data_IF_220260051147
#
_entry.id   IF_220260051147
#
_cell.length_a   1.000
_cell.length_b   1.000
_cell.length_c   1.000
_cell.angle_alpha   90.00
_cell.angle_beta   90.00
_cell.angle_gamma   90.00
#
_symmetry.space_group_name_H-M   'P 1'
#
loop_
_entity.id
_entity.type
_entity.pdbx_description
1 polymer ?
#
# COMPACT_ATOMS: atom_id res chain seq x y z
N UNK A 1 17.06 16.27 -3.25
CA UNK A 1 17.90 16.29 -1.73
C UNK A 1 17.84 14.66 -1.33
N UNK A 2 18.89 14.77 -0.33
CA UNK A 2 18.73 13.77 0.03
C UNK A 2 19.24 13.60 1.09
N UNK A 3 19.48 12.72 1.95
CA UNK A 3 20.01 12.86 3.57
C UNK A 3 21.27 11.98 3.69
N UNK A 4 22.29 12.54 3.97
CA UNK A 4 23.73 11.66 4.37
C UNK A 4 23.63 10.97 5.99
N UNK A 5 23.31 9.75 5.90
CA UNK A 5 22.89 8.98 6.76
C UNK A 5 24.53 9.17 7.88
N UNK A 6 25.72 9.46 7.25
CA UNK A 6 26.94 9.81 8.07
C UNK A 6 26.88 11.12 9.00
N UNK A 7 26.21 11.98 8.43
CA UNK A 7 26.22 13.25 9.00
C UNK A 7 24.96 13.26 9.68
N UNK A 8 23.76 12.11 9.44
CA UNK A 8 22.58 12.37 10.37
C UNK A 8 22.72 12.11 11.48
N UNK A 9 22.26 12.78 12.91
CA UNK A 9 22.30 11.97 14.15
C UNK A 9 20.80 11.49 14.55
N UNK A 10 19.74 11.58 13.56
CA UNK A 10 18.68 10.81 13.37
C UNK A 10 17.46 11.37 14.36
N UNK A 11 18.00 13.13 15.00
CA UNK A 11 17.21 13.81 15.75
C UNK A 11 15.85 14.03 15.28
N UNK A 12 15.01 13.89 14.09
CA UNK A 12 14.18 14.06 13.97
C UNK A 12 13.34 15.31 13.50
N UNK A 13 14.33 16.45 13.63
CA UNK A 13 13.69 17.31 13.24
C UNK A 13 12.93 17.80 11.79
N UNK A 14 13.86 17.12 10.67
CA UNK A 14 13.32 17.25 9.45
C UNK A 14 12.15 16.58 9.14
N UNK A 15 11.61 15.68 10.28
CA UNK A 15 10.14 14.86 9.98
C UNK A 15 9.48 16.00 10.71
N UNK A 16 9.51 16.54 12.01
CA UNK A 16 8.84 17.39 12.85
C UNK A 16 8.47 18.82 12.02
N UNK A 17 9.31 19.56 11.15
CA UNK A 17 9.70 20.44 10.11
C UNK A 17 8.36 20.36 8.99
N UNK A 18 8.91 19.13 8.46
CA UNK A 18 7.72 18.20 7.43
C UNK A 18 6.86 18.20 7.27
N UNK A 19 6.27 16.99 8.39
CA UNK A 19 5.43 16.45 8.49
C UNK A 19 5.06 15.53 7.54
N UNK A 20 6.70 14.71 6.54
CA UNK A 20 6.19 14.57 5.43
C UNK A 20 6.50 12.83 5.88
N UNK A 21 6.14 11.90 4.86
CA UNK A 21 5.81 10.54 4.70
C UNK A 21 6.99 10.20 4.18
N UNK A 22 7.99 10.66 3.26
CA UNK A 22 8.95 10.52 2.74
C UNK A 22 10.15 10.97 3.06
N UNK A 23 10.23 11.52 4.74
CA UNK A 23 11.09 11.21 5.93
C UNK A 23 11.17 9.88 6.40
N UNK A 24 11.47 8.68 6.01
CA UNK A 24 11.76 7.11 6.66
C UNK A 24 12.89 7.46 7.74
N UNK A 25 13.01 6.07 8.72
CA UNK A 25 13.55 5.81 8.77
C UNK A 25 14.51 4.50 8.52
N UNK A 26 15.88 4.84 9.29
CA UNK A 26 16.97 3.92 8.40
C UNK A 26 17.23 3.31 9.56
N UNK A 27 17.92 2.05 9.60
CA UNK A 27 18.81 1.81 10.92
C UNK A 27 20.31 1.24 10.27
N UNK A 28 21.55 1.90 11.26
CA UNK A 28 22.28 1.73 10.74
C UNK A 28 22.74 1.26 12.20
N UNK A 29 24.44 0.60 11.94
CA UNK A 29 25.67 0.61 12.93
C UNK A 29 25.48 1.65 13.83
N UNK A 30 24.70 2.86 13.71
CA UNK A 30 25.65 3.95 14.18
C UNK A 30 24.37 4.65 14.69
N UNK A 31 23.11 3.67 14.93
CA UNK A 31 21.40 3.70 15.62
C UNK A 31 20.77 4.31 14.25
N UNK A 32 19.46 4.50 14.80
CA UNK A 32 18.28 4.99 13.47
C UNK A 32 18.66 6.47 13.33
N UNK A 33 19.05 6.68 12.01
CA UNK A 33 18.95 7.62 10.74
C UNK A 33 17.84 7.62 10.03
N UNK A 34 17.63 9.32 9.54
CA UNK A 34 16.83 9.63 8.33
C UNK A 34 17.69 9.00 7.01
N UNK A 35 16.12 8.81 5.96
CA UNK A 35 16.66 8.98 4.53
C UNK A 35 15.49 9.54 3.57
N UNK A 36 15.60 9.81 2.68
CA UNK A 36 13.81 10.60 1.92
C UNK A 36 13.81 9.77 0.89
N UNK A 37 12.71 9.24 0.86
CA UNK A 37 12.69 8.07 -0.42
C UNK A 37 11.91 8.92 -1.61
N UNK A 38 12.69 8.49 -2.35
CA UNK A 38 12.67 9.52 -3.69
C UNK A 38 11.89 9.17 -4.60
N UNK A 39 10.93 8.37 -4.43
CA UNK A 39 9.82 7.80 -5.38
C UNK A 39 8.48 8.63 -4.55
N UNK A 40 8.39 8.79 -3.12
CA UNK A 40 7.35 8.57 -2.22
C UNK A 40 7.32 10.30 -2.47
N UNK A 41 8.76 11.29 -2.88
CA UNK A 41 9.23 13.09 -2.40
C UNK A 41 8.44 13.68 -3.52
N UNK A 42 7.38 14.51 -3.04
CA UNK A 42 6.65 15.25 -3.76
C UNK A 42 7.81 17.21 -4.22
N UNK A 43 8.91 16.73 -3.79
CA UNK A 43 9.72 17.99 -3.89
C UNK A 43 9.29 19.49 -3.57
N UNK A 44 8.50 19.23 -2.37
CA UNK A 44 8.25 20.68 -1.91
C UNK A 44 9.47 21.30 -1.05
N UNK A 45 10.58 20.55 -0.28
CA UNK A 45 11.60 20.38 0.72
C UNK A 45 11.09 20.73 2.03
N UNK A 46 9.95 21.17 2.27
CA UNK A 46 9.90 21.15 3.53
C UNK A 46 10.52 20.31 4.29
N UNK A 47 11.05 19.64 4.28
CA UNK A 47 12.20 19.22 5.40
C UNK A 47 13.16 19.76 5.26
N UNK A 48 14.25 20.51 4.57
CA UNK A 48 14.83 21.46 4.62
C UNK A 48 14.86 23.04 5.45
N UNK A 49 13.48 22.64 5.90
CA UNK A 49 13.10 24.53 6.61
C UNK A 49 13.95 24.45 7.86
N UNK A 50 14.61 23.32 8.08
CA UNK A 50 15.29 23.59 9.70
C UNK A 50 17.43 23.33 9.11
N UNK A 51 17.84 24.35 10.19
CA UNK A 51 19.22 23.99 9.84
C UNK A 51 19.82 22.42 10.26
N UNK A 52 19.60 21.86 8.94
CA UNK A 52 20.46 20.75 9.33
C UNK A 52 21.52 20.08 8.67
N UNK A 53 23.08 20.08 8.78
CA UNK A 53 24.08 19.76 8.16
C UNK A 53 24.07 18.14 7.04
N UNK A 54 23.22 17.38 7.40
CA UNK A 54 23.29 16.20 6.83
C UNK A 54 22.39 16.07 4.99
N UNK A 55 21.55 17.62 5.47
CA UNK A 55 21.09 17.69 4.00
C UNK A 55 21.73 17.98 2.52
N UNK A 56 21.96 17.35 1.88
CA UNK A 56 22.93 17.19 -0.05
C UNK A 56 22.11 17.65 -1.00
N UNK A 57 22.26 18.38 -1.70
CA UNK A 57 21.38 18.63 -3.05
C UNK A 57 22.34 18.14 -4.01
N UNK A 58 22.30 17.39 -4.78
CA UNK A 58 22.21 16.36 -6.30
C UNK A 58 21.90 17.46 -7.28
N UNK A 59 22.74 17.97 -7.75
CA UNK A 59 22.61 19.01 -8.85
C UNK A 59 22.63 18.23 -10.38
N UNK A 60 22.15 18.17 -11.05
CA UNK A 60 21.87 17.32 -12.60
C UNK A 60 21.67 15.94 -12.48
N UNK A 61 21.39 15.28 -11.03
CA UNK A 61 21.53 13.91 -10.85
C UNK A 61 20.12 13.67 -11.16
N UNK A 62 20.00 12.52 -11.85
CA UNK A 62 19.15 11.31 -11.95
C UNK A 62 18.68 10.63 -11.35
N UNK A 63 17.47 9.64 -11.06
CA UNK A 63 17.15 8.75 -10.37
C UNK A 63 18.19 7.36 -11.30
N UNK A 64 18.48 6.60 -10.01
CA UNK A 64 19.08 5.65 -10.67
C UNK A 64 18.28 4.69 -11.69
N UNK A 65 17.92 4.77 -12.30
CA UNK A 65 16.60 3.12 -13.15
C UNK A 65 17.67 2.03 -12.99
N UNK A 66 17.09 1.03 -12.53
CA UNK A 66 17.48 -0.49 -12.72
C UNK A 66 18.08 -0.70 -14.06
N UNK A 67 18.81 -1.17 -14.48
CA UNK A 67 19.50 -1.62 -15.49
C UNK A 67 18.89 -2.49 -16.29
N UNK A 68 18.03 -1.97 -16.77
CA UNK A 68 17.16 -2.27 -17.73
C UNK A 68 17.94 -3.93 -18.36
N UNK A 69 17.56 -4.78 -17.53
CA UNK A 69 18.25 -6.27 -17.55
C UNK A 69 17.15 -6.39 -18.87
N UNK A 70 17.87 -7.12 -20.17
CA UNK A 70 16.96 -7.62 -21.02
C UNK A 70 15.53 -8.13 -20.65
N UNK A 71 14.73 -7.64 -20.86
CA UNK A 71 13.56 -8.01 -20.74
C UNK A 71 13.58 -9.25 -20.31
N UNK A 72 13.29 -9.57 -18.77
CA UNK A 72 13.55 -11.38 -18.65
C UNK A 72 12.53 -12.04 -19.92
N UNK A 73 13.15 -12.96 -20.38
CA UNK A 73 12.31 -13.89 -21.70
C UNK A 73 10.81 -14.40 -20.77
N UNK A 74 9.97 -13.62 -20.68
CA UNK A 74 8.61 -13.74 -19.85
C UNK A 74 7.78 -14.90 -20.24
N UNK A 75 8.70 -15.70 -21.65
CA UNK A 75 8.50 -17.22 -21.78
C UNK A 75 9.46 -18.48 -20.89
N UNK A 76 10.18 -17.60 -20.15
CA UNK A 76 11.22 -18.64 -18.65
C UNK A 76 10.19 -18.16 -17.60
N UNK A 77 9.39 -17.52 -17.45
CA UNK A 77 8.14 -18.22 -16.74
C UNK A 77 7.66 -18.95 -16.41
N UNK A 78 7.12 -19.55 -14.91
CA UNK A 78 6.52 -21.00 -14.89
C UNK A 78 5.16 -20.74 -14.94
N UNK A 79 4.56 -21.65 -15.84
CA UNK A 79 3.07 -21.49 -16.36
C UNK A 79 2.43 -21.53 -15.09
N UNK A 80 1.24 -20.11 -14.90
CA UNK A 80 0.73 -19.71 -14.19
C UNK A 80 -0.35 -19.73 -14.22
N UNK A 81 -1.37 -20.87 -13.59
CA UNK A 81 -2.80 -21.42 -13.68
C UNK A 81 -4.16 -20.66 -13.64
N UNK A 82 -4.55 -20.39 -14.44
CA UNK A 82 -5.50 -19.49 -14.88
C UNK A 82 -6.42 -19.93 -12.90
N UNK A 83 -6.48 -18.69 -12.51
CA UNK A 83 -7.57 -18.13 -11.35
C UNK A 83 -8.81 -19.02 -11.62
N UNK A 84 -9.04 -19.51 -10.54
CA UNK A 84 -10.61 -19.92 -10.68
C UNK A 84 -11.56 -18.64 -10.21
N UNK A 85 -12.22 -18.25 -11.18
CA UNK A 85 -13.62 -17.48 -10.90
C UNK A 85 -14.77 -17.72 -10.05
N UNK A 86 -14.48 -16.79 -9.27
CA UNK A 86 -16.08 -16.72 -8.46
C UNK A 86 -17.19 -16.67 -9.01
N UNK A 87 -18.47 -17.50 -8.74
CA UNK A 87 -19.47 -17.06 -9.15
C UNK A 87 -20.19 -15.95 -8.52
N UNK A 88 -20.49 -14.83 -9.15
CA UNK A 88 -20.52 -13.64 -8.95
C UNK A 88 -22.50 -13.49 -8.88
N UNK A 89 -22.64 -14.46 -8.49
CA UNK A 89 -24.73 -14.53 -8.24
C UNK A 89 -25.21 -13.25 -7.33
N UNK A 90 -24.69 -13.64 -6.44
CA UNK A 90 -24.87 -12.31 -5.06
C UNK A 90 -23.53 -11.16 -5.54
N UNK A 91 -23.38 -10.27 -5.03
CA UNK A 91 -22.56 -8.86 -5.39
C UNK A 91 -21.47 -9.89 -3.61
N UNK A 92 -20.10 -9.81 -4.96
CA UNK A 92 -19.16 -10.56 -4.71
C UNK A 92 -18.09 -8.74 -4.19
N UNK A 93 -17.77 -8.86 -2.76
CA UNK A 93 -17.22 -7.63 -2.39
C UNK A 93 -15.90 -7.61 -2.16
N UNK A 94 -14.99 -6.35 -2.16
CA UNK A 94 -13.88 -6.04 -2.55
C UNK A 94 -13.60 -4.61 -1.83
N UNK A 95 -12.15 -5.07 -1.00
CA UNK A 95 -12.06 -3.77 -0.11
C UNK A 95 -10.87 -3.37 -0.39
N UNK A 96 -10.16 -2.37 -0.83
CA UNK A 96 -8.62 -1.96 -1.02
C UNK A 96 -8.74 -1.01 0.06
N UNK A 97 -7.69 -1.37 0.86
CA UNK A 97 -7.04 0.05 2.18
C UNK A 97 -5.59 0.12 1.87
N UNK A 98 -5.37 1.25 2.22
CA UNK A 98 -3.97 1.86 1.78
C UNK A 98 -3.85 2.98 2.37
N UNK A 99 -2.64 3.85 2.55
CA UNK A 99 -1.92 5.12 2.60
C UNK A 99 -2.59 6.15 1.13
N UNK A 100 -3.21 7.05 1.78
CA UNK A 100 -3.94 8.09 0.50
C UNK A 100 -3.19 8.93 -0.47
N UNK A 101 -3.13 8.96 -1.17
CA UNK A 101 -1.81 9.15 -2.37
C UNK A 101 -1.10 8.17 -3.13
N UNK A 102 -1.33 7.10 -2.52
CA UNK A 102 -0.25 6.11 -3.18
C UNK A 102 -1.21 5.45 -4.24
N UNK A 103 -2.44 5.67 -4.56
CA UNK A 103 -3.01 4.95 -5.49
C UNK A 103 -4.47 4.15 -5.69
N UNK A 104 -4.66 3.96 -3.73
CA UNK A 104 -5.56 2.65 -3.92
C UNK A 104 -6.90 3.33 -4.36
N UNK A 105 -7.10 4.48 -4.67
CA UNK A 105 -8.09 4.53 -5.43
C UNK A 105 -8.32 4.36 -6.80
N UNK A 106 -7.17 4.25 -7.49
CA UNK A 106 -7.08 4.16 -8.53
C UNK A 106 -7.32 2.80 -8.71
N UNK A 107 -6.36 1.62 -7.98
CA UNK A 107 -6.68 0.59 -7.85
C UNK A 107 -8.43 0.08 -8.12
N UNK A 108 -9.06 0.75 -7.16
CA UNK A 108 -10.83 0.81 -7.24
C UNK A 108 -11.17 0.95 -8.43
N UNK A 109 -10.79 2.08 -9.37
CA UNK A 109 -10.81 2.58 -10.34
C UNK A 109 -11.06 1.35 -11.70
N UNK A 110 -9.31 0.84 -11.58
CA UNK A 110 -8.83 -0.58 -12.62
C UNK A 110 -10.46 -1.67 -12.68
N UNK A 111 -10.03 -1.90 -11.65
CA UNK A 111 -11.09 -3.13 -10.99
C UNK A 111 -12.84 -2.99 -11.52
N UNK A 112 -13.37 -1.65 -11.07
CA UNK A 112 -14.94 -1.20 -11.56
C UNK A 112 -14.32 -0.96 -13.03
N UNK A 113 -13.55 -0.54 -13.95
CA UNK A 113 -13.48 -0.58 -15.21
C UNK A 113 -13.48 -1.79 -15.57
N UNK A 114 -12.58 -2.62 -15.67
CA UNK A 114 -12.41 -3.99 -15.82
C UNK A 114 -13.87 -4.96 -15.70
N UNK A 115 -14.59 -4.93 -14.58
CA UNK A 115 -15.74 -5.24 -14.56
C UNK A 115 -17.06 -5.15 -15.07
N UNK A 116 -17.02 -3.43 -15.66
CA UNK A 116 -18.09 -2.77 -16.40
C UNK A 116 -17.61 -3.29 -17.88
N UNK A 117 -16.36 -3.37 -18.67
CA UNK A 117 -16.05 -4.33 -19.91
C UNK A 117 -16.06 -5.72 -20.10
N UNK A 118 -16.27 -6.31 -18.55
CA UNK A 118 -16.60 -8.02 -18.80
C UNK A 118 -18.18 -7.80 -18.99
N UNK A 119 -18.59 -6.94 -18.94
CA UNK A 119 -20.51 -6.62 -18.41
C UNK A 119 -21.27 -7.18 -17.32
N UNK A 120 -20.15 -7.30 -16.39
CA UNK A 120 -20.98 -7.61 -14.95
C UNK A 120 -21.69 -5.62 -14.17
N UNK A 121 -22.17 -6.07 -13.54
CA UNK A 121 -23.27 -5.07 -12.64
C UNK A 121 -21.66 -4.75 -11.59
N UNK A 122 -21.26 -3.50 -11.45
CA UNK A 122 -20.28 -2.96 -10.67
C UNK A 122 -20.72 -1.93 -9.79
N UNK A 123 -20.49 -1.80 -8.76
CA UNK A 123 -20.27 0.16 -7.88
C UNK A 123 -18.62 0.24 -7.05
N UNK A 124 -18.59 0.89 -7.42
CA UNK A 124 -17.33 1.54 -6.47
C UNK A 124 -17.33 2.96 -5.70
N UNK A 125 -17.11 2.90 -4.37
CA UNK A 125 -17.21 3.52 -3.27
C UNK A 125 -15.91 4.23 -3.04
N UNK A 126 -15.80 5.34 -3.06
CA UNK A 126 -14.17 5.17 -2.40
C UNK A 126 -14.39 6.55 -1.10
N UNK A 127 -13.74 6.07 -0.39
CA UNK A 127 -13.77 6.87 1.25
C UNK A 127 -12.97 7.23 1.21
N UNK A 128 -12.40 8.49 0.94
CA UNK A 128 -10.96 9.39 1.02
C UNK A 128 -10.84 10.16 2.57
N UNK A 129 -9.78 9.85 3.07
CA UNK A 129 -9.66 10.93 3.98
C UNK A 129 -10.06 12.21 3.78
N UNK A 130 -9.77 13.15 4.60
CA UNK A 130 -9.58 14.92 4.37
C UNK A 130 -7.76 14.99 4.59
N UNK A 131 -6.96 13.86 4.93
CA UNK A 131 -5.64 14.62 5.19
C UNK A 131 -5.44 13.54 3.65
N UNK A 132 -4.73 15.01 2.49
CA UNK A 132 -4.35 14.54 1.37
C UNK A 132 -3.05 13.92 1.04
N UNK A 133 -2.44 13.85 2.59
CA UNK A 133 -0.94 13.11 2.33
C UNK A 133 -1.16 12.12 3.78
N UNK A 134 -0.88 10.85 3.59
CA UNK A 134 -0.71 9.78 4.43
C UNK A 134 -1.84 9.29 5.65
N UNK A 135 -3.02 9.78 5.09
CA UNK A 135 -4.70 9.48 5.92
C UNK A 135 -4.65 7.92 5.02
N UNK A 136 -5.48 7.32 5.76
CA UNK A 136 -6.07 6.13 5.20
C UNK A 136 -7.44 6.16 4.70
N UNK A 137 -6.98 5.39 3.38
CA UNK A 137 -8.19 5.79 2.15
C UNK A 137 -8.37 4.37 2.12
N UNK A 138 -9.92 3.90 1.45
CA UNK A 138 -10.49 2.80 1.00
C UNK A 138 -11.22 3.13 0.04
N UNK A 139 -11.35 2.20 -0.91
CA UNK A 139 -12.23 1.75 -2.15
C UNK A 139 -12.97 0.64 -2.26
N UNK A 140 -14.02 1.00 -1.92
CA UNK A 140 -15.33 -0.71 -2.02
C UNK A 140 -15.85 -1.20 -3.39
N UNK A 141 -15.65 -2.33 -3.34
CA UNK A 141 -15.71 -2.45 -4.89
C UNK A 141 -16.62 -3.84 -4.71
N UNK A 142 -17.93 -3.36 -5.35
CA UNK A 142 -18.95 -5.06 -5.73
C UNK A 142 -19.18 -4.99 -7.30
N UNK A 143 -18.85 -6.48 -7.33
CA UNK A 143 -19.08 -6.92 -8.59
C UNK A 143 -20.15 -8.11 -8.40
N UNK A 144 -20.88 -8.25 -9.49
CA UNK A 144 -22.08 -9.51 -9.76
C UNK A 144 -22.61 -9.32 -11.15
N UNK A 145 -23.02 -10.69 -11.11
CA UNK A 145 -23.02 -11.11 -12.91
C UNK A 145 -24.41 -10.13 -13.39
N UNK A 146 -25.15 -9.28 -12.57
CA UNK A 146 -26.37 -8.09 -13.06
C UNK A 146 -26.17 -7.21 -11.92
N UNK A 147 -26.13 -5.38 -12.39
CA UNK A 147 -26.31 -4.60 -11.64
C UNK A 147 -27.28 -4.71 -10.66
N UNK A 148 -28.50 -5.24 -10.68
CA UNK A 148 -29.50 -5.79 -9.99
C UNK A 148 -29.47 -6.73 -8.74
N UNK A 149 -28.31 -7.11 -8.52
CA UNK A 149 -27.65 -8.18 -7.59
C UNK A 149 -26.93 -7.41 -6.44
N UNK A 150 -26.43 -5.93 -6.40
CA UNK A 150 -25.82 -4.81 -6.07
C UNK A 150 -26.52 -4.02 -5.51
N UNK A 151 -27.21 -4.36 -3.68
CA UNK A 151 -27.84 -3.08 -2.99
C UNK A 151 -27.18 -2.14 -2.37
N UNK A 152 -26.11 -2.78 -2.35
CA UNK A 152 -25.31 -1.45 -1.39
C UNK A 152 -24.44 -0.82 -2.51
N UNK A 153 -23.81 0.13 -1.89
CA UNK A 153 -22.53 1.15 -1.95
C UNK A 153 -20.84 0.46 -1.85
N UNK A 154 -21.58 0.12 -0.64
CA UNK A 154 -20.09 -0.60 0.11
C UNK A 154 -20.54 -1.64 0.76
N UNK A 155 -19.08 -2.61 0.78
CA UNK A 155 -19.07 -3.77 1.32
C UNK A 155 -19.11 -3.37 2.72
N UNK A 156 -20.48 -4.50 2.72
CA UNK A 156 -21.12 -4.28 4.80
C UNK A 156 -19.91 -5.37 5.51
N UNK A 157 -20.43 -5.36 6.87
CA UNK A 157 -19.43 -5.77 8.01
C UNK A 157 -19.46 -7.46 7.64
N UNK A 158 -18.72 -8.19 8.08
CA UNK A 158 -18.10 -9.26 7.32
C UNK A 158 -18.85 -10.17 6.14
N UNK A 159 -18.79 -9.16 4.63
CA UNK A 159 -19.04 -9.19 3.73
C UNK A 159 -17.92 -8.89 2.50
N UNK A 160 -16.76 -8.74 2.92
CA UNK A 160 -15.59 -8.63 1.99
C UNK A 160 -15.51 -10.34 1.72
N UNK A 161 -15.31 -10.45 0.31
CA UNK A 161 -14.74 -11.93 0.01
C UNK A 161 -13.01 -11.49 -0.53
N UNK A 162 -12.86 -9.86 -0.58
CA UNK A 162 -11.29 -9.85 -0.85
C UNK A 162 -11.25 -8.67 -0.15
N UNK A 163 -9.98 -8.35 0.11
CA UNK A 163 -9.27 -7.34 1.14
C UNK A 163 -7.79 -7.22 0.69
N UNK A 164 -7.72 -6.23 -0.19
CA UNK A 164 -6.43 -5.52 -0.41
C UNK A 164 -5.65 -4.79 0.50
N UNK A 165 -4.99 -5.17 0.89
CA UNK A 165 -3.69 -4.41 2.20
C UNK A 165 -2.91 -3.78 1.93
N UNK A 166 -3.09 -2.75 1.02
CA UNK A 166 -1.70 -2.10 0.28
C UNK A 166 -1.10 -1.06 1.80
N UNK A 167 -1.45 -0.79 2.72
CA UNK A 167 -0.65 -0.74 3.89
C UNK A 167 -1.00 -1.53 5.21
N UNK A 168 -0.34 -2.40 6.58
CA UNK A 168 -0.94 -3.04 7.16
C UNK A 168 -1.45 -2.18 8.29
N UNK A 169 -1.42 -1.38 8.62
CA UNK A 169 -1.83 -0.30 9.53
C UNK A 169 -3.36 -0.30 9.18
N UNK A 170 -3.62 0.23 7.70
CA UNK A 170 -5.04 0.60 7.09
C UNK A 170 -5.71 -0.74 7.34
N UNK A 171 -5.36 -1.82 6.96
CA UNK A 171 -6.05 -3.33 6.50
C UNK A 171 -5.74 -3.95 8.09
N UNK A 172 -5.15 -3.55 8.88
CA UNK A 172 -5.83 -3.48 10.14
C UNK A 172 -6.68 -3.00 11.21
N UNK A 173 -7.00 -1.16 10.40
CA UNK A 173 -7.58 -0.60 11.32
C UNK A 173 -9.46 -1.30 11.33
N UNK A 174 -10.08 -0.80 12.50
CA UNK A 174 -11.38 -1.13 13.13
C UNK A 174 -12.36 -1.36 11.39
N UNK A 175 -12.63 -0.67 11.08
CA UNK A 175 -13.33 -0.17 9.52
C UNK A 175 -12.86 -1.10 8.81
N UNK A 176 -11.62 -1.87 8.56
CA UNK A 176 -11.27 -2.81 7.74
C UNK A 176 -11.47 -3.96 8.16
N UNK A 177 -11.01 -4.59 9.32
CA UNK A 177 -11.11 -5.57 10.25
C UNK A 177 -12.71 -6.15 10.10
N UNK A 178 -13.42 -5.18 10.68
CA UNK A 178 -15.44 -5.31 10.75
C UNK A 178 -15.74 -5.84 9.32
N UNK A 179 -15.32 -5.77 8.10
CA UNK A 179 -15.32 -6.29 6.88
C UNK A 179 -15.22 -7.56 6.50
N UNK A 180 -14.08 -8.15 7.24
CA UNK A 180 -14.16 -9.58 7.20
C UNK A 180 -14.57 -10.75 7.76
N UNK A 181 -14.81 -11.52 7.51
CA UNK A 181 -14.85 -12.99 8.13
C UNK A 181 -14.25 -14.06 7.48
N UNK A 182 -14.50 -14.76 9.11
CA UNK A 182 -13.24 -16.12 9.23
C UNK A 182 -14.07 -17.04 8.23
N UNK A 183 -12.75 -17.65 7.14
CA UNK A 183 -13.63 -18.74 6.36
C UNK A 183 -14.32 -18.17 4.87
N UNK A 184 -14.17 -16.87 4.61
CA UNK A 184 -15.02 -15.99 3.52
C UNK A 184 -13.86 -15.25 2.86
N UNK A 185 -12.88 -14.32 3.47
CA UNK A 185 -12.39 -13.22 3.50
C UNK A 185 -10.90 -13.54 3.06
N UNK A 186 -10.58 -13.36 2.12
CA UNK A 186 -9.00 -13.92 1.74
C UNK A 186 -8.21 -12.42 1.86
N UNK A 187 -7.61 -12.37 2.05
CA UNK A 187 -6.50 -10.91 2.52
C UNK A 187 -4.80 -11.27 1.94
N UNK A 188 -5.15 -10.01 0.89
CA UNK A 188 -3.55 -9.69 0.34
C UNK A 188 -2.72 -8.49 0.66
N UNK A 189 -1.90 -8.94 1.46
CA UNK A 189 -1.11 -8.25 2.63
C UNK A 189 0.28 -7.62 1.86
N UNK A 190 0.14 -6.25 1.46
CA UNK A 190 1.99 -5.88 1.76
C UNK A 190 2.27 -5.52 3.12
N UNK A 191 3.44 -6.11 3.29
CA UNK A 191 3.91 -6.10 4.79
C UNK A 191 4.92 -5.11 4.68
N UNK A 192 4.80 -4.43 3.56
CA UNK A 192 5.81 -3.18 3.95
C UNK A 192 5.84 -1.71 5.29
N UNK A 193 6.42 -1.52 6.08
CA UNK A 193 6.21 -0.78 7.07
C UNK A 193 6.36 0.66 6.80
N UNK A 194 5.10 1.34 6.23
CA UNK A 194 4.78 3.26 6.23
C UNK A 194 4.77 3.75 7.46
N UNK A 195 5.99 4.55 7.51
CA UNK A 195 6.17 5.80 9.04
C UNK A 195 4.57 6.05 8.90
N UNK A 196 4.11 6.26 10.46
CA UNK A 196 3.27 7.33 10.21
C UNK A 196 3.52 8.25 10.91
N UNK A 197 2.71 9.54 11.26
CA UNK A 197 2.47 10.76 12.42
C UNK A 197 3.06 10.21 13.66
N UNK A 198 2.85 8.76 14.42
CA UNK A 198 3.03 8.94 15.52
C UNK A 198 5.28 8.44 15.40
N UNK A 199 5.52 8.09 14.10
CA UNK A 199 6.84 8.59 14.01
C UNK A 199 7.73 9.69 13.68
N UNK A 200 6.72 10.39 13.70
CA UNK A 200 7.34 12.22 13.90
C UNK A 200 7.41 12.56 15.00
N UNK A 201 6.28 12.09 15.73
CA UNK A 201 6.18 12.65 17.08
C UNK A 201 7.47 11.50 18.07
N UNK A 202 7.47 10.42 17.79
CA UNK A 202 8.24 9.83 18.25
C UNK A 202 9.47 9.29 17.54
N UNK A 203 10.85 9.80 17.79
CA UNK A 203 11.56 9.16 16.96
C UNK A 203 11.99 7.85 16.89
N UNK A 204 11.63 6.95 18.07
CA UNK A 204 12.09 5.84 18.43
C UNK A 204 10.93 4.66 17.86
N UNK A 205 9.50 5.35 17.69
CA UNK A 205 8.25 4.59 17.35
C UNK A 205 9.02 3.25 16.15
N UNK A 206 8.65 2.36 16.60
CA UNK A 206 8.06 0.80 15.86
C UNK A 206 7.04 0.64 15.35
N UNK A 207 7.48 0.27 13.61
CA UNK A 207 6.23 -0.24 13.55
C UNK A 207 5.38 -1.39 13.47
N UNK A 208 4.27 -1.67 14.14
CA UNK A 208 3.24 -2.39 14.86
C UNK A 208 2.91 -3.35 13.77
N UNK A 209 3.85 -3.99 12.99
CA UNK A 209 3.52 -5.24 12.06
C UNK A 209 2.93 -6.53 12.54
N UNK A 210 3.80 -6.70 13.08
CA UNK A 210 3.18 -8.28 14.15
C UNK A 210 2.23 -8.03 14.82
N UNK A 211 1.27 -6.71 14.89
CA UNK A 211 0.35 -6.42 15.44
C UNK A 211 -0.60 -6.42 14.90
N UNK A 212 -0.73 -5.80 13.75
CA UNK A 212 -1.49 -5.56 12.66
C UNK A 212 -1.48 -6.99 12.23
N UNK A 213 -0.55 -7.82 11.82
CA UNK A 213 -0.37 -8.98 11.37
C UNK A 213 -1.31 -10.32 11.99
N UNK A 214 -1.43 -10.14 13.36
CA UNK A 214 -2.21 -11.23 14.40
C UNK A 214 -3.39 -10.06 14.09
N UNK A 215 -3.77 -9.35 13.95
CA UNK A 215 -5.29 -8.94 14.27
C UNK A 215 -5.73 -9.41 12.87
N UNK A 216 -5.11 -8.89 11.92
CA UNK A 216 -5.98 -9.25 10.51
C UNK A 216 -6.27 -11.04 10.28
N UNK A 217 -4.97 -11.94 10.82
CA UNK A 217 -4.82 -13.39 11.10
C UNK A 217 -6.14 -13.65 11.88
N UNK A 218 -6.18 -13.17 12.96
CA UNK A 218 -7.52 -13.58 13.64
C UNK A 218 -9.13 -13.16 13.02
N UNK A 219 -8.72 -12.02 12.41
CA UNK A 219 -10.28 -11.72 11.50
C UNK A 219 -10.61 -12.41 10.60
N UNK A 220 -9.53 -12.99 9.84
CA UNK A 220 -10.08 -14.17 8.87
C UNK A 220 -9.55 -15.57 8.72
N UNK A 221 -8.85 -16.12 9.97
CA UNK A 221 -9.15 -17.49 10.11
C UNK A 221 -7.54 -18.10 9.58
N UNK A 222 -7.28 -19.08 9.61
CA UNK A 222 -5.96 -19.60 9.45
C UNK A 222 -6.49 -20.06 8.20
N UNK A 223 -5.25 -19.37 6.78
CA UNK A 223 -5.04 -19.54 5.43
C UNK A 223 -5.67 -18.73 4.73
N UNK A 224 -6.59 -17.61 5.24
CA UNK A 224 -7.36 -16.40 5.14
C UNK A 224 -6.12 -15.46 4.72
N UNK A 225 -4.98 -15.18 4.74
CA UNK A 225 -3.88 -14.43 4.34
C UNK A 225 -2.52 -14.73 3.54
N UNK A 226 -2.34 -14.19 2.79
CA UNK A 226 -1.10 -14.26 1.57
C UNK A 226 -0.66 -12.97 1.50
N UNK A 227 1.07 -13.16 2.20
CA UNK A 227 1.44 -11.88 2.08
C UNK A 227 2.49 -11.39 1.70
N UNK A 228 3.19 -10.63 0.97
CA UNK A 228 5.00 -10.01 1.31
C UNK A 228 5.25 -8.97 1.26
N UNK A 229 6.72 -7.75 1.14
CA UNK A 229 6.98 -7.06 0.95
C UNK A 229 6.79 -6.33 -0.67
N UNK A 230 5.74 -6.19 -1.38
CA UNK A 230 5.16 -5.87 -2.48
C UNK A 230 5.93 -4.16 -2.54
N UNK A 231 6.24 -2.86 -1.76
CA UNK A 231 7.52 -2.26 -2.01
C UNK A 231 8.55 -2.59 -2.42
N UNK A 232 9.46 -3.32 -1.85
CA UNK A 232 11.14 -4.54 -1.77
C UNK A 232 10.50 -4.92 -3.47
N UNK A 233 9.94 -5.90 -4.03
CA UNK A 233 9.63 -6.30 -4.79
C UNK A 233 9.50 -5.15 -5.82
N UNK A 234 8.84 -3.78 -5.72
CA UNK A 234 8.31 -3.02 -6.88
C UNK A 234 9.95 -2.46 -7.22
N UNK A 235 10.51 -2.21 -6.33
CA UNK A 235 11.48 -1.23 -6.14
C UNK A 235 12.71 -1.91 -7.06
N UNK A 236 13.00 -3.49 -6.85
CA UNK A 236 13.80 -4.00 -6.92
C UNK A 236 13.75 -4.45 -8.62
N UNK A 237 12.53 -4.73 -9.04
CA UNK A 237 12.49 -5.24 -10.27
C UNK A 237 12.19 -4.21 -11.26
N UNK A 238 11.27 -3.26 -10.52
CA UNK A 238 10.62 -2.27 -11.49
C UNK A 238 11.24 -0.70 -11.68
N UNK A 239 12.30 -0.60 -9.92
CA UNK A 239 12.94 0.32 -9.96
C UNK A 239 12.38 1.45 -9.32
N UNK A 240 10.69 1.43 -8.58
CA UNK A 240 10.08 2.37 -8.36
C UNK A 240 9.05 2.14 -7.30
N UNK A 241 8.97 2.92 -6.13
CA UNK A 241 7.95 1.91 -5.52
C UNK A 241 6.18 2.49 -5.67
N UNK A 242 5.85 3.14 -6.79
CA UNK A 242 4.83 3.36 -7.57
C UNK A 242 4.00 2.71 -7.72
N UNK A 243 4.83 1.50 -8.27
CA UNK A 243 4.37 -0.13 -8.74
C UNK A 243 4.04 -1.08 -7.70
N UNK A 244 4.42 -0.63 -6.25
CA UNK A 244 3.56 -1.36 -5.62
C UNK A 244 1.80 -1.89 -5.51
N UNK A 245 1.27 -1.41 -5.21
CA UNK A 245 -0.02 -1.22 -5.34
C UNK A 245 -0.83 -2.38 -6.94
N UNK A 246 -0.18 -1.87 -8.05
CA UNK A 246 -0.36 -3.04 -9.37
C UNK A 246 0.33 -4.34 -8.87
N UNK A 247 0.88 -4.28 -7.95
CA UNK A 247 2.05 -6.16 -7.64
C UNK A 247 0.89 -6.26 -7.07
N UNK A 248 0.20 -5.68 -6.10
CA UNK A 248 -0.45 -6.48 -4.83
C UNK A 248 -1.81 -6.65 -6.04
N UNK A 249 -2.31 -6.05 -6.64
CA UNK A 249 -3.72 -5.89 -7.56
C UNK A 249 -3.38 -7.78 -7.97
N UNK A 250 -2.02 -7.93 -9.09
CA UNK A 250 -1.79 -9.17 -9.28
C UNK A 250 -1.55 -10.23 -8.52
N UNK A 251 -1.07 -10.11 -7.32
CA UNK A 251 -1.22 -10.79 -6.63
C UNK A 251 -2.42 -11.20 -6.23
N UNK A 252 -3.26 -10.42 -6.01
CA UNK A 252 -4.70 -10.63 -5.77
C UNK A 252 -5.64 -11.13 -6.49
N UNK A 253 -5.51 -11.04 -7.55
CA UNK A 253 -5.68 -12.12 -8.87
C UNK A 253 -5.50 -13.30 -8.89
N UNK A 254 -4.69 -13.60 -8.67
CA UNK A 254 -3.47 -14.98 -9.09
C UNK A 254 -4.14 -15.79 -7.61
#
# INVERSE_FOLDING_TARGET
>A
VVINDLVCEGCGDCSTKSNCLSVEPVETEFGRKRRINQSTCNKDYSCVNGFCPSFVTVEGGQLKKPKKEKKGDLSALPNIPEPVLPVAETAWGIVVGGVGGTGVITIGSLLGMAAHLDGKGVITQDAGGLAQKGGATWSHIQIANRPDAIYTTKVDTAKADLVIGCDSIVAAHKYTLAVMQPGRTFVALNTHGTPTAAFVNNPDWQFPGGNCDAAIAAAVGAGGVGSFDAEQVATQLLGDSIYTNPLMLGYAWQ
#
